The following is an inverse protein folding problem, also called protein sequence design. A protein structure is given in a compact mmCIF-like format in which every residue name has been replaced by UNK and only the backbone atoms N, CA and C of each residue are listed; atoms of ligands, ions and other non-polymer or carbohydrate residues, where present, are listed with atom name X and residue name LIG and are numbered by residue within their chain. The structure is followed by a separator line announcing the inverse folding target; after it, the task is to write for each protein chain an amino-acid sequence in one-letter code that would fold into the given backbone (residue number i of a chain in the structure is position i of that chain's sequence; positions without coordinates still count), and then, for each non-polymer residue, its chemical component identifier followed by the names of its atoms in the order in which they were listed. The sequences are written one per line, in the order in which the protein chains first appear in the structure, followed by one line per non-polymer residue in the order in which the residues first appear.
data_IF_142129867088
#
_entry.id   IF_142129867088
#
_cell.length_a   1.000
_cell.length_b   1.000
_cell.length_c   1.000
_cell.angle_alpha   90.00
_cell.angle_beta   90.00
_cell.angle_gamma   90.00
#
_symmetry.space_group_name_H-M   'P 1'
#
loop_
_entity.id
_entity.type
_entity.pdbx_description
1 polymer ?
#
# COMPACT_ATOMS: atom_id res chain seq x y z
N UNK A 1 -36.86 12.33 2.45
CA UNK A 1 -36.16 13.61 1.84
C UNK A 1 -36.25 14.73 2.70
N UNK A 2 -37.03 15.41 3.67
CA UNK A 2 -37.02 16.47 4.14
C UNK A 2 -35.64 16.15 5.26
N UNK A 3 -36.38 15.23 6.06
CA UNK A 3 -35.30 14.85 7.01
C UNK A 3 -33.92 14.24 6.94
N UNK A 4 -33.75 14.06 5.66
CA UNK A 4 -32.23 13.72 5.02
C UNK A 4 -31.91 14.94 5.00
N UNK A 5 -31.98 16.13 4.39
CA UNK A 5 -32.02 17.66 4.26
C UNK A 5 -30.91 18.35 5.34
N UNK A 6 -32.36 18.06 6.31
CA UNK A 6 -31.98 18.50 7.68
C UNK A 6 -30.46 17.80 8.13
N UNK A 7 -30.69 16.86 7.82
CA UNK A 7 -29.23 16.11 8.81
C UNK A 7 -27.79 16.37 7.65
N UNK A 8 -28.28 17.04 6.43
CA UNK A 8 -26.98 16.91 5.76
C UNK A 8 -26.64 18.56 5.79
N UNK A 9 -27.65 19.36 6.04
CA UNK A 9 -27.27 20.60 6.69
C UNK A 9 -26.99 20.89 8.13
N UNK A 10 -27.28 19.91 9.03
CA UNK A 10 -26.66 19.81 10.43
C UNK A 10 -25.10 19.40 10.64
N UNK A 11 -25.16 18.00 10.28
CA UNK A 11 -23.34 18.27 9.71
C UNK A 11 -22.48 18.68 9.52
N UNK A 12 -22.70 19.72 8.60
CA UNK A 12 -21.79 20.61 8.11
C UNK A 12 -21.46 21.61 9.40
N UNK A 13 -22.48 22.32 10.53
CA UNK A 13 -21.58 22.80 11.49
C UNK A 13 -21.41 21.97 12.71
N UNK A 14 -21.68 20.48 12.33
CA UNK A 14 -20.70 19.71 13.14
C UNK A 14 -18.98 19.07 12.65
N UNK A 15 -19.07 19.56 11.43
CA UNK A 15 -17.64 18.80 11.23
C UNK A 15 -16.95 20.29 10.18
N UNK A 16 -17.42 20.55 9.94
CA UNK A 16 -16.65 22.42 9.59
C UNK A 16 -16.59 23.39 10.45
N UNK A 17 -15.94 23.84 11.40
CA UNK A 17 -15.56 24.90 12.26
C UNK A 17 -15.78 26.28 10.99
N UNK A 18 -15.21 26.51 9.97
CA UNK A 18 -15.37 27.42 9.17
C UNK A 18 -17.45 27.81 9.14
N UNK A 19 -18.05 26.86 9.14
CA UNK A 19 -19.31 27.27 9.10
C UNK A 19 -20.20 27.92 10.12
N UNK A 20 -20.13 29.35 10.21
CA UNK A 20 -20.59 30.12 11.05
C UNK A 20 -21.89 30.52 11.32
N UNK A 21 -22.65 30.33 10.21
CA UNK A 21 -23.77 31.29 9.48
C UNK A 21 -25.08 30.04 8.83
N UNK A 22 -26.07 30.03 9.04
CA UNK A 22 -26.97 29.11 8.44
C UNK A 22 -27.33 29.49 6.67
N UNK A 23 -26.89 31.03 6.35
CA UNK A 23 -26.98 31.60 5.42
C UNK A 23 -26.06 31.20 4.05
N UNK A 24 -24.49 31.34 4.71
CA UNK A 24 -23.34 30.86 4.46
C UNK A 24 -23.76 29.78 4.11
N UNK A 25 -23.76 28.49 4.96
CA UNK A 25 -24.35 26.92 4.52
C UNK A 25 -25.10 27.39 3.14
N UNK A 26 -26.17 27.74 3.22
CA UNK A 26 -27.19 27.61 1.95
C UNK A 26 -26.53 28.30 0.82
N UNK A 27 -26.18 29.70 1.00
CA UNK A 27 -25.48 29.90 -0.14
C UNK A 27 -24.12 30.17 -0.84
N UNK A 28 -23.25 29.89 0.37
CA UNK A 28 -21.56 29.19 -0.43
C UNK A 28 -21.31 27.46 -0.07
N UNK A 29 -21.93 26.69 0.25
CA UNK A 29 -21.56 25.86 0.28
C UNK A 29 -21.91 24.65 -1.00
N UNK A 30 -20.83 24.62 -2.07
CA UNK A 30 -21.34 23.86 -3.56
C UNK A 30 -21.71 22.39 -2.88
N UNK A 31 -20.89 21.74 -1.72
CA UNK A 31 -21.17 20.45 -1.03
C UNK A 31 -22.80 20.15 -1.03
N UNK A 32 -23.49 20.81 -0.09
CA UNK A 32 -24.65 20.99 0.27
C UNK A 32 -25.63 21.18 -0.82
N UNK A 33 -25.43 22.30 -1.32
CA UNK A 33 -25.92 22.73 -2.88
C UNK A 33 -25.90 21.65 -3.84
N UNK A 34 -25.04 20.51 -4.03
CA UNK A 34 -24.99 19.53 -4.81
C UNK A 34 -26.11 18.31 -4.34
N UNK A 35 -25.61 18.00 -3.22
CA UNK A 35 -26.57 17.19 -2.45
C UNK A 35 -28.12 17.37 -2.76
N UNK A 36 -28.44 18.66 -2.89
CA UNK A 36 -30.10 19.02 -2.58
C UNK A 36 -30.09 18.72 -4.64
N UNK A 37 -29.62 19.28 -5.30
CA UNK A 37 -30.15 18.90 -6.85
C UNK A 37 -29.58 17.41 -6.80
N UNK A 38 -28.61 16.51 -6.12
CA UNK A 38 -28.60 15.14 -6.77
C UNK A 38 -29.52 14.49 -5.45
N UNK A 39 -30.68 15.07 -4.85
CA UNK A 39 -31.05 14.44 -3.97
C UNK A 39 -32.89 14.53 -4.88
N UNK A 40 -33.14 15.61 -5.83
CA UNK A 40 -34.44 16.05 -6.51
C UNK A 40 -34.05 14.84 -7.46
N UNK A 41 -32.66 15.10 -8.01
CA UNK A 41 -32.70 14.00 -9.89
C UNK A 41 -32.69 12.84 -9.55
N UNK A 42 -32.34 12.02 -8.19
CA UNK A 42 -32.24 11.14 -7.86
C UNK A 42 -33.79 10.51 -7.49
N UNK A 43 -34.76 11.10 -7.29
CA UNK A 43 -36.68 11.02 -6.72
C UNK A 43 -37.20 10.97 -8.48
N UNK A 44 -36.57 11.59 -9.56
CA UNK A 44 -36.66 11.84 -10.49
C UNK A 44 -36.38 10.07 -11.54
N UNK A 45 -35.14 10.05 -11.24
CA UNK A 45 -34.83 9.17 -11.86
C UNK A 45 -35.23 7.66 -11.37
N UNK A 46 -35.58 7.56 -10.00
CA UNK A 46 -36.40 6.41 -9.49
C UNK A 46 -37.83 6.45 -9.97
N UNK A 47 -38.50 7.54 -10.02
CA UNK A 47 -39.64 7.67 -10.67
C UNK A 47 -39.59 7.73 -12.50
N UNK A 48 -38.65 7.21 -13.28
CA UNK A 48 -38.39 6.84 -14.39
C UNK A 48 -38.67 7.90 -15.37
N UNK A 49 -38.35 9.32 -14.66
CA UNK A 49 -38.74 10.60 -15.42
C UNK A 49 -37.18 10.49 -16.60
N UNK A 50 -37.67 10.58 -17.85
CA UNK A 50 -36.35 10.17 -19.04
C UNK A 50 -35.65 11.79 -18.53
N UNK A 51 -34.32 11.67 -18.98
CA UNK A 51 -33.63 12.68 -19.19
C UNK A 51 -33.36 13.76 -18.18
N UNK A 52 -34.82 14.34 -17.72
CA UNK A 52 -34.71 15.70 -16.49
C UNK A 52 -33.51 15.26 -15.52
N UNK A 53 -33.46 14.30 -14.70
CA UNK A 53 -32.39 13.91 -13.82
C UNK A 53 -31.07 14.09 -14.18
N UNK A 54 -30.69 13.92 -15.55
CA UNK A 54 -29.33 13.78 -15.96
C UNK A 54 -29.22 15.15 -16.35
N UNK A 55 -30.37 16.06 -16.96
CA UNK A 55 -29.56 17.17 -17.04
C UNK A 55 -30.03 18.14 -15.69
N UNK A 56 -30.83 17.47 -14.38
CA UNK A 56 -30.47 18.58 -13.25
C UNK A 56 -29.03 18.00 -12.76
N UNK A 57 -28.49 16.91 -13.02
CA UNK A 57 -27.25 16.86 -12.41
C UNK A 57 -26.02 17.16 -13.36
N UNK A 58 -26.04 17.95 -14.72
CA UNK A 58 -25.27 18.62 -15.24
C UNK A 58 -25.03 20.06 -15.14
N UNK A 59 -26.74 20.67 -14.49
CA UNK A 59 -26.79 22.08 -14.15
C UNK A 59 -25.78 22.30 -12.67
N UNK A 60 -26.08 21.04 -11.69
CA UNK A 60 -25.51 21.14 -10.40
C UNK A 60 -23.75 20.68 -10.61
N UNK A 61 -23.22 20.32 -11.93
CA UNK A 61 -22.27 20.06 -11.52
C UNK A 61 -21.54 21.17 -12.28
N UNK A 62 -22.09 22.24 -13.33
CA UNK A 62 -21.66 23.40 -13.77
C UNK A 62 -22.13 24.58 -12.73
N UNK A 63 -23.25 24.42 -11.94
CA UNK A 63 -22.60 25.23 -10.38
C UNK A 63 -21.81 25.17 -9.35
N UNK A 64 -21.56 23.90 -9.34
CA UNK A 64 -20.74 23.30 -8.05
C UNK A 64 -19.25 22.93 -8.47
N UNK A 65 -19.26 22.44 -9.60
CA UNK A 65 -17.93 21.69 -9.98
C UNK A 65 -17.99 20.22 -8.62
N UNK A 66 -19.23 19.61 -8.88
CA UNK A 66 -19.67 18.73 -8.55
C UNK A 66 -20.27 17.72 -9.25
N UNK A 67 -19.93 16.42 -9.53
CA UNK A 67 -20.70 15.55 -10.60
C UNK A 67 -21.48 14.59 -9.77
N UNK A 68 -22.56 14.50 -9.73
CA UNK A 68 -23.22 13.27 -8.94
C UNK A 68 -24.10 12.72 -9.77
N UNK A 69 -24.34 11.42 -10.28
CA UNK A 69 -25.11 11.01 -11.49
C UNK A 69 -26.15 10.31 -10.39
N UNK A 70 -27.34 10.92 -11.15
CA UNK A 70 -28.87 10.58 -10.63
C UNK A 70 -28.84 9.21 -9.70
N UNK A 71 -28.45 8.29 -10.36
CA UNK A 71 -28.83 6.51 -9.83
C UNK A 71 -27.64 6.64 -8.97
N UNK A 72 -27.16 7.42 -8.42
CA UNK A 72 -26.16 7.37 -7.36
C UNK A 72 -26.79 6.92 -5.89
N UNK A 73 -26.41 6.04 -4.89
CA UNK A 73 -27.65 6.03 -3.34
C UNK A 73 -26.80 6.52 -2.82
N UNK A 74 -27.00 7.77 -1.93
CA UNK A 74 -26.33 8.54 -0.86
C UNK A 74 -27.03 8.80 0.38
N UNK A 75 -26.63 8.63 1.36
CA UNK A 75 -26.70 8.16 2.78
C UNK A 75 -27.32 9.67 3.34
N UNK A 76 -27.62 9.90 4.85
CA UNK A 76 -28.43 11.00 5.56
C UNK A 76 -26.68 11.76 5.93
N UNK A 77 -26.55 12.99 6.00
CA UNK A 77 -25.57 13.25 6.54
C UNK A 77 -24.68 13.19 5.86
N UNK A 78 -24.55 12.99 4.71
CA UNK A 78 -23.35 12.72 3.78
C UNK A 78 -22.82 14.57 3.92
N UNK A 79 -21.25 14.45 3.66
CA UNK A 79 -20.89 16.27 4.04
C UNK A 79 -19.66 15.94 2.66
N UNK A 80 -19.73 16.80 1.75
CA UNK A 80 -18.79 17.00 0.48
C UNK A 80 -18.65 18.51 0.82
N UNK A 81 -17.21 18.66 1.35
CA UNK A 81 -16.44 19.44 1.78
C UNK A 81 -15.43 20.44 0.94
N UNK A 82 -15.29 21.39 0.75
CA UNK A 82 -15.02 22.01 -0.67
C UNK A 82 -15.50 21.58 -2.10
N UNK A 83 -15.34 20.09 -2.18
CA UNK A 83 -16.55 19.83 -3.37
C UNK A 83 -15.80 20.14 -5.14
N UNK A 84 -15.15 20.72 -5.29
CA UNK A 84 -14.54 21.28 -6.77
C UNK A 84 -14.03 19.44 -7.18
N UNK A 85 -14.34 19.44 -8.60
CA UNK A 85 -13.76 18.29 -9.15
C UNK A 85 -14.29 16.56 -8.52
N UNK A 86 -15.34 16.78 -7.72
CA UNK A 86 -15.59 15.24 -6.79
C UNK A 86 -16.85 14.75 -8.04
N UNK A 87 -16.40 13.41 -8.28
CA UNK A 87 -17.10 12.61 -9.38
C UNK A 87 -17.48 11.40 -8.56
N UNK A 88 -19.32 11.05 -8.63
CA UNK A 88 -19.60 9.79 -8.26
C UNK A 88 -20.53 9.03 -8.88
N UNK A 89 -20.06 8.40 -9.51
CA UNK A 89 -20.47 7.41 -10.52
C UNK A 89 -22.18 6.75 -10.23
N UNK A 90 -22.54 6.13 -11.09
CA UNK A 90 -24.09 6.17 -11.64
C UNK A 90 -24.27 4.59 -10.10
N UNK A 91 -23.39 3.69 -9.81
CA UNK A 91 -23.70 2.70 -9.37
C UNK A 91 -23.30 3.21 -8.00
N UNK A 92 -22.62 4.35 -7.60
CA UNK A 92 -21.88 4.62 -6.65
C UNK A 92 -23.06 4.10 -5.17
N UNK A 93 -22.22 3.88 -4.11
CA UNK A 93 -23.09 3.82 -2.80
C UNK A 93 -22.17 4.06 -1.68
N UNK A 94 -22.89 5.52 -1.04
CA UNK A 94 -22.51 6.16 -0.10
C UNK A 94 -22.90 6.33 1.17
N UNK A 95 -22.68 5.70 1.77
CA UNK A 95 -23.33 5.17 3.99
C UNK A 95 -23.50 6.62 4.49
N UNK A 96 -24.18 6.29 5.36
CA UNK A 96 -24.18 7.54 6.41
C UNK A 96 -23.06 8.55 7.00
N UNK A 97 -22.96 9.66 7.19
CA UNK A 97 -22.05 10.51 7.87
C UNK A 97 -20.77 10.40 7.33
N UNK A 98 -20.86 10.04 5.97
CA UNK A 98 -19.71 10.05 5.29
C UNK A 98 -18.95 11.56 5.02
N UNK A 99 -17.34 11.45 4.88
CA UNK A 99 -17.27 12.95 4.20
C UNK A 99 -15.88 12.74 3.42
N UNK A 100 -16.49 13.67 2.30
CA UNK A 100 -16.06 13.51 0.68
C UNK A 100 -15.23 14.54 0.95
N UNK A 101 -13.83 14.90 0.64
CA UNK A 101 -13.13 16.18 0.09
C UNK A 101 -13.63 16.28 -1.70
N UNK A 102 -12.28 17.46 -1.86
CA UNK A 102 -12.44 18.42 -3.22
C UNK A 102 -11.83 16.72 -3.93
N UNK A 103 -12.03 16.75 -5.23
CA UNK A 103 -11.05 16.19 -6.43
C UNK A 103 -11.73 14.39 -6.14
N UNK A 104 -12.09 13.99 -5.23
CA UNK A 104 -12.08 12.89 -4.85
C UNK A 104 -12.95 12.09 -6.09
N UNK A 105 -12.81 11.12 -6.68
CA UNK A 105 -13.51 9.85 -7.88
C UNK A 105 -13.75 8.76 -6.93
N UNK A 106 -15.60 8.30 -7.07
CA UNK A 106 -16.31 6.66 -7.02
C UNK A 106 -16.22 6.57 -8.20
N UNK A 107 -15.23 6.15 -8.80
CA UNK A 107 -15.20 5.72 -10.51
C UNK A 107 -15.62 4.35 -10.53
N UNK A 108 -15.80 4.16 -12.00
CA UNK A 108 -16.00 2.59 -12.33
C UNK A 108 -14.67 2.05 -13.04
N UNK A 109 -14.67 0.38 -12.90
CA UNK A 109 -13.65 0.48 -14.26
C UNK A 109 -14.11 -0.68 -15.23
N UNK A 110 -13.08 -0.82 -16.35
CA UNK A 110 -13.63 -1.48 -16.93
C UNK A 110 -15.26 -1.21 -18.20
N UNK A 111 -15.76 -2.35 -18.98
CA UNK A 111 -16.48 -2.00 -19.77
C UNK A 111 -18.00 -2.62 -19.29
N UNK A 112 -17.81 -3.21 -18.27
CA UNK A 112 -19.00 -4.02 -17.65
C UNK A 112 -20.55 -3.44 -17.68
N UNK A 113 -21.21 -3.95 -18.09
CA UNK A 113 -22.75 -3.56 -17.51
C UNK A 113 -23.16 -3.56 -15.91
N UNK A 114 -23.85 -2.85 -15.29
CA UNK A 114 -24.17 -2.88 -13.76
C UNK A 114 -23.54 -2.32 -12.99
N UNK A 115 -23.41 -3.35 -11.42
CA UNK A 115 -23.08 -2.52 -10.70
C UNK A 115 -21.19 -2.36 -10.74
N UNK A 116 -20.60 -1.13 -10.80
CA UNK A 116 -19.32 -1.17 -10.85
C UNK A 116 -18.59 -0.22 -10.48
N UNK A 117 -19.15 0.82 -9.99
CA UNK A 117 -18.73 1.85 -8.88
C UNK A 117 -18.49 1.24 -7.31
N UNK A 118 -18.36 2.11 -5.94
CA UNK A 118 -18.09 1.38 -5.21
C UNK A 118 -18.91 1.62 -3.99
N UNK A 119 -19.02 0.98 -2.92
CA UNK A 119 -19.46 1.21 -1.82
C UNK A 119 -18.69 1.26 -0.79
N UNK A 120 -19.65 2.79 -0.34
CA UNK A 120 -18.83 3.00 0.77
C UNK A 120 -19.39 2.36 2.10
N UNK A 121 -19.60 2.51 3.10
CA UNK A 121 -19.89 1.59 4.26
C UNK A 121 -20.20 3.47 5.21
N UNK A 122 -20.54 3.29 7.11
CA UNK A 122 -21.11 4.30 7.12
C UNK A 122 -19.68 5.30 7.93
N UNK A 123 -19.60 6.39 7.75
CA UNK A 123 -18.90 7.18 8.75
C UNK A 123 -17.33 7.13 8.14
N UNK A 124 -17.22 6.96 6.82
CA UNK A 124 -16.25 6.83 5.69
C UNK A 124 -16.02 8.31 5.76
N UNK A 125 -14.46 8.46 5.43
CA UNK A 125 -13.41 9.34 5.35
C UNK A 125 -13.11 9.66 3.78
N UNK A 126 -12.94 10.50 3.02
CA UNK A 126 -12.27 10.27 1.56
C UNK A 126 -11.56 11.61 1.69
N UNK A 127 -10.23 11.58 1.59
CA UNK A 127 -9.31 12.61 1.36
C UNK A 127 -9.08 12.80 0.16
N UNK A 128 -8.79 14.48 0.13
CA UNK A 128 -8.90 14.83 -1.49
C UNK A 128 -8.21 14.32 -2.19
N UNK A 129 -8.79 14.22 -3.66
CA UNK A 129 -7.87 13.45 -4.54
C UNK A 129 -7.91 12.45 -4.96
N UNK A 130 -8.75 11.67 -3.77
CA UNK A 130 -8.23 10.26 -3.73
C UNK A 130 -9.06 9.44 -4.56
N UNK A 131 -8.95 8.44 -5.50
CA UNK A 131 -9.75 7.88 -6.48
C UNK A 131 -9.97 5.99 -6.08
N UNK A 132 -11.03 5.77 -5.87
CA UNK A 132 -11.89 5.05 -5.05
C UNK A 132 -12.32 4.30 -6.48
N UNK A 133 -12.14 3.06 -7.18
CA UNK A 133 -11.88 2.34 -8.80
C UNK A 133 -12.59 1.21 -8.63
N UNK A 134 -13.46 1.03 -9.13
CA UNK A 134 -14.67 -0.28 -9.23
C UNK A 134 -15.54 -0.92 -8.36
N UNK A 135 -16.43 -2.34 -8.61
CA UNK A 135 -17.12 -2.20 -7.37
C UNK A 135 -16.14 -2.67 -6.51
N UNK A 136 -15.83 -2.25 -5.36
CA UNK A 136 -15.12 -2.24 -4.27
C UNK A 136 -16.27 -1.79 -2.74
N UNK A 137 -15.87 -2.51 -2.05
CA UNK A 137 -16.41 -2.25 -0.85
C UNK A 137 -15.36 -2.01 0.15
N UNK A 138 -15.78 -0.51 1.20
CA UNK A 138 -15.14 0.03 1.85
C UNK A 138 -16.06 0.26 2.99
N UNK A 139 -15.41 -0.53 3.94
CA UNK A 139 -15.65 -0.58 5.69
C UNK A 139 -16.28 0.44 6.01
N UNK A 140 -17.52 0.33 7.12
CA UNK A 140 -17.41 1.61 8.16
C UNK A 140 -16.60 2.39 8.85
N UNK A 141 -16.25 3.28 9.35
CA UNK A 141 -15.22 4.16 9.85
C UNK A 141 -13.80 4.02 9.44
N UNK A 142 -13.65 3.57 8.01
CA UNK A 142 -12.55 3.81 7.06
C UNK A 142 -11.60 5.10 6.30
N UNK A 143 -10.57 5.36 7.07
CA UNK A 143 -9.83 6.83 6.37
C UNK A 143 -9.44 6.43 4.88
N UNK A 144 -9.52 7.17 4.04
CA UNK A 144 -8.89 7.29 2.57
C UNK A 144 -8.16 8.29 2.68
N UNK A 145 -6.53 8.35 2.57
CA UNK A 145 -5.70 9.40 2.37
C UNK A 145 -5.92 10.00 1.25
N UNK A 146 -5.29 11.32 1.28
CA UNK A 146 -5.37 12.18 0.36
C UNK A 146 -4.32 11.60 -0.81
N UNK A 147 -4.92 11.73 -2.12
CA UNK A 147 -4.42 11.30 -3.38
C UNK A 147 -4.77 9.82 -3.24
N UNK A 148 -4.77 9.34 -2.92
CA UNK A 148 -4.73 7.64 -2.17
C UNK A 148 -5.49 7.19 -3.78
N UNK A 149 -4.94 5.85 -4.08
CA UNK A 149 -6.17 4.86 -5.26
C UNK A 149 -6.00 3.68 -5.17
N UNK A 150 -7.41 3.32 -4.40
CA UNK A 150 -8.26 2.65 -3.94
C UNK A 150 -8.51 1.66 -4.59
N UNK A 151 -8.20 0.36 -5.02
CA UNK A 151 -8.56 -0.64 -5.97
C UNK A 151 -9.04 -2.22 -5.08
N UNK A 152 -9.14 -2.54 -4.40
CA UNK A 152 -9.40 -3.28 -3.30
C UNK A 152 -10.67 -3.07 -2.38
N UNK A 153 -10.97 -4.41 -1.99
CA UNK A 153 -11.95 -3.65 -0.71
C UNK A 153 -11.25 -3.96 0.43
N UNK A 154 -11.81 -2.63 1.43
CA UNK A 154 -11.26 -2.44 2.30
C UNK A 154 -11.69 -2.67 3.94
N UNK A 155 -11.40 -3.65 4.73
CA UNK A 155 -12.07 -3.78 6.15
C UNK A 155 -12.58 -2.82 6.81
N UNK A 156 -13.51 -2.42 7.93
CA UNK A 156 -14.11 -1.39 8.72
C UNK A 156 -12.90 -1.04 9.77
N UNK A 157 -12.71 -0.01 10.32
CA UNK A 157 -12.03 0.98 10.85
C UNK A 157 -10.29 0.68 10.48
N UNK A 158 -10.18 0.63 9.67
CA UNK A 158 -9.01 1.16 8.59
C UNK A 158 -8.46 2.04 8.54
N UNK A 159 -6.99 2.54 8.12
CA UNK A 159 -6.92 3.92 7.22
C UNK A 159 -6.38 2.98 6.09
N UNK A 160 -6.48 3.73 5.37
CA UNK A 160 -5.77 3.31 3.59
C UNK A 160 -5.01 4.17 2.87
N UNK A 161 -3.95 4.55 2.89
CA UNK A 161 -2.90 5.55 2.05
C UNK A 161 -2.25 4.94 0.64
N UNK A 162 -2.02 5.70 0.01
CA UNK A 162 -0.84 5.56 -1.37
C UNK A 162 -1.32 5.25 -2.46
N UNK A 163 -0.20 4.82 -3.44
CA UNK A 163 -0.44 4.53 -4.84
C UNK A 163 -0.21 3.24 -5.53
N UNK A 164 -0.61 2.30 -5.34
CA UNK A 164 -2.06 1.91 -5.08
C UNK A 164 -2.32 1.41 -3.37
N UNK A 165 -3.25 1.95 -3.20
CA UNK A 165 -3.64 2.27 -1.81
C UNK A 165 -3.64 0.67 -1.00
N UNK A 166 -2.90 0.78 0.33
CA UNK A 166 -2.78 0.07 1.11
C UNK A 166 -3.04 0.05 3.05
N UNK A 167 -3.49 -0.83 3.37
CA UNK A 167 -4.07 -0.61 4.31
C UNK A 167 -2.89 -0.49 5.44
N UNK A 168 -2.91 0.83 6.36
CA UNK A 168 -1.59 1.19 7.34
C UNK A 168 -1.51 1.21 8.68
N UNK A 169 -3.52 0.61 9.25
CA UNK A 169 -3.92 0.97 10.81
C UNK A 169 -5.08 -0.66 10.71
N UNK A 170 -4.08 -1.24 11.66
CA UNK A 170 -5.14 -2.31 12.05
C UNK A 170 -5.26 -2.49 13.89
N UNK A 171 -5.00 -1.25 14.16
CA UNK A 171 -4.58 -1.13 15.50
C UNK A 171 -5.74 -1.46 16.82
N UNK A 172 -7.18 -0.78 16.33
CA UNK A 172 -8.11 -0.68 16.90
C UNK A 172 -8.55 0.82 17.67
N UNK A 173 -8.00 1.90 17.25
CA UNK A 173 -7.78 3.01 17.72
C UNK A 173 -8.56 4.31 16.47
N UNK A 174 -9.20 4.66 17.34
CA UNK A 174 -10.12 5.60 16.11
C UNK A 174 -9.44 6.82 16.44
N UNK A 175 -8.32 7.37 15.32
CA UNK A 175 -7.84 8.26 14.35
C UNK A 175 -8.75 9.23 14.60
N UNK A 176 -8.85 10.75 14.78
CA UNK A 176 -9.48 11.03 14.68
C UNK A 176 -9.62 11.79 12.89
N UNK A 177 -10.71 11.85 12.72
CA UNK A 177 -10.98 12.45 11.16
C UNK A 177 -9.99 13.35 10.67
N UNK A 178 -9.70 14.48 11.75
CA UNK A 178 -9.03 15.55 10.87
C UNK A 178 -7.71 15.85 11.09
N UNK A 179 -6.95 14.86 11.46
CA UNK A 179 -5.73 14.45 11.77
C UNK A 179 -5.34 13.86 10.23
N UNK A 180 -4.40 14.13 9.93
CA UNK A 180 -3.74 14.27 8.52
C UNK A 180 -2.57 13.13 9.03
N UNK A 181 -1.76 14.26 9.73
CA UNK A 181 -0.60 14.03 9.54
C UNK A 181 0.38 12.89 10.56
N UNK A 182 -0.92 11.85 10.52
CA UNK A 182 -0.22 10.86 11.80
C UNK A 182 -0.31 9.32 10.96
N UNK A 183 -0.37 9.49 9.20
CA UNK A 183 -0.26 8.27 8.84
C UNK A 183 1.26 7.68 8.09
N UNK A 184 1.01 6.30 8.91
CA UNK A 184 2.51 5.15 9.13
C UNK A 184 2.69 5.33 7.19
N UNK A 185 3.92 5.93 7.43
CA UNK A 185 4.94 5.81 5.93
C UNK A 185 5.32 4.41 5.22
N UNK A 186 4.45 3.63 4.43
CA UNK A 186 4.74 2.55 4.14
C UNK A 186 6.15 2.43 3.55
N UNK A 187 6.18 3.56 2.69
CA UNK A 187 7.78 3.37 1.88
C UNK A 187 8.63 3.41 2.52
N UNK A 188 8.94 3.92 3.48
CA UNK A 188 9.61 4.41 4.60
C UNK A 188 9.93 2.89 5.31
N UNK A 189 9.18 2.12 5.64
CA UNK A 189 9.03 1.10 5.97
C UNK A 189 10.17 -0.22 5.66
N UNK A 190 9.79 -0.08 4.46
CA UNK A 190 10.21 -0.97 3.08
C UNK A 190 12.00 -0.63 2.84
N UNK A 191 11.75 0.40 2.63
CA UNK A 191 13.20 1.08 2.74
C UNK A 191 14.30 1.04 3.56
N UNK A 192 13.25 0.67 4.80
CA UNK A 192 14.75 0.38 5.95
C UNK A 192 14.90 -1.39 6.06
N UNK A 193 13.70 -1.89 5.82
CA UNK A 193 14.24 -3.36 5.66
C UNK A 193 14.79 -3.80 4.42
N UNK A 194 15.12 -2.83 2.86
CA UNK A 194 15.50 -3.51 2.10
C UNK A 194 17.15 -2.78 2.45
N UNK A 195 16.90 -1.70 3.40
CA UNK A 195 18.73 -1.13 3.23
C UNK A 195 19.02 -2.28 4.76
N UNK A 196 18.62 -2.50 5.70
CA UNK A 196 19.07 -3.54 6.59
C UNK A 196 19.74 -4.96 6.25
N UNK A 197 18.24 -5.44 5.00
CA UNK A 197 19.15 -6.69 3.90
C UNK A 197 20.28 -5.83 3.06
N UNK A 198 20.47 -5.08 2.97
CA UNK A 198 21.58 -4.54 2.15
C UNK A 198 23.22 -4.77 2.93
N UNK A 199 23.00 -4.17 3.95
CA UNK A 199 23.97 -3.81 5.08
C UNK A 199 24.60 -5.61 5.58
N UNK A 200 23.58 -6.34 5.75
CA UNK A 200 23.27 -7.72 6.49
C UNK A 200 24.26 -8.36 4.85
N UNK A 201 24.06 -7.95 3.92
CA UNK A 201 24.67 -9.28 2.86
C UNK A 201 26.59 -8.27 2.54
N UNK A 202 26.03 -7.27 2.64
CA UNK A 202 27.53 -6.42 2.74
C UNK A 202 28.43 -6.79 4.04
N UNK A 203 28.06 -7.19 4.92
CA UNK A 203 28.81 -7.55 6.09
C UNK A 203 29.46 -9.41 5.82
N UNK A 204 28.35 -10.21 4.98
CA UNK A 204 28.71 -11.15 4.44
C UNK A 204 29.82 -11.52 3.65
N UNK A 205 29.43 -10.46 2.75
CA UNK A 205 30.41 -10.32 1.75
C UNK A 205 32.04 -10.30 2.22
N UNK A 206 31.96 -9.35 3.66
CA UNK A 206 33.34 -8.82 3.57
C UNK A 206 33.81 -9.85 4.58
N UNK A 207 32.84 -10.77 5.21
CA UNK A 207 33.23 -11.85 6.16
C UNK A 207 33.86 -13.33 5.09
N UNK A 208 33.25 -13.41 4.14
CA UNK A 208 33.18 -14.40 3.01
C UNK A 208 35.09 -13.80 2.37
N UNK A 209 35.02 -12.60 1.75
CA UNK A 209 36.42 -12.25 1.27
C UNK A 209 37.61 -11.83 2.27
N UNK A 210 37.61 -12.02 3.55
CA UNK A 210 38.52 -12.26 4.80
C UNK A 210 39.24 -13.89 4.58
N UNK A 211 37.93 -14.57 5.23
CA UNK A 211 37.93 -15.93 4.88
C UNK A 211 38.90 -16.19 3.69
N UNK A 212 38.64 -16.10 2.31
CA UNK A 212 38.64 -16.10 1.05
C UNK A 212 40.52 -15.53 0.87
N UNK A 213 41.01 -14.27 1.84
CA UNK A 213 42.43 -14.03 2.04
C UNK A 213 42.82 -15.23 3.12
N UNK A 214 42.28 -15.60 4.06
CA UNK A 214 43.01 -17.00 4.59
C UNK A 214 42.85 -18.43 4.42
N UNK A 215 42.13 -18.18 3.43
CA UNK A 215 42.75 -19.81 2.61
C UNK A 215 43.71 -20.65 2.24
N UNK A 216 44.58 -19.68 1.48
CA UNK A 216 46.35 -20.05 1.23
C UNK A 216 47.01 -19.87 2.75
N UNK A 217 46.54 -19.47 3.51
CA UNK A 217 47.64 -19.42 4.80
C UNK A 217 47.04 -20.64 5.29
N UNK A 218 45.79 -21.33 5.13
CA UNK A 218 45.10 -21.97 5.81
C UNK A 218 45.85 -23.72 4.78
N UNK A 219 45.51 -23.46 3.25
CA UNK A 219 46.25 -24.40 3.06
C UNK A 219 47.76 -24.69 2.64
N UNK A 220 48.43 -23.74 2.64
CA UNK A 220 49.83 -23.74 3.24
C UNK A 220 50.31 -24.43 4.68
N UNK A 221 49.18 -24.28 5.34
CA UNK A 221 49.33 -25.34 6.65
C UNK A 221 49.49 -26.52 6.58
N UNK A 222 48.33 -26.88 6.04
CA UNK A 222 47.59 -28.22 5.53
C UNK A 222 48.22 -29.14 4.62
N UNK A 223 48.76 -28.16 3.35
CA UNK A 223 50.41 -28.65 2.78
C UNK A 223 51.63 -29.17 3.28
N UNK A 224 51.75 -28.40 4.25
CA UNK A 224 53.05 -28.35 4.35
C UNK A 224 53.03 -30.22 5.34
N UNK A 225 54.51 -30.76 4.23
CA UNK A 225 54.88 -32.81 4.57
C UNK A 225 55.07 -33.22 5.24
N UNK A 226 55.34 -31.95 6.58
CA UNK A 226 55.61 -32.82 7.82
C UNK A 226 54.14 -32.72 8.79
N UNK A 227 53.24 -32.33 8.53
CA UNK A 227 52.10 -33.00 9.19
C UNK A 227 51.52 -34.13 8.68
N UNK A 228 51.35 -35.02 7.58
CA UNK A 228 51.43 -35.49 7.21
C UNK A 228 51.79 -37.22 7.07
N UNK A 229 53.33 -36.60 7.52
CA UNK A 229 54.54 -37.31 7.82
C UNK A 229 54.24 -37.97 9.35
N UNK A 230 53.82 -37.03 10.21
CA UNK A 230 53.65 -37.11 11.54
C UNK A 230 52.92 -38.61 12.24
N UNK A 231 52.25 -38.92 10.83
CA UNK A 231 51.14 -40.30 11.21
C UNK A 231 51.97 -41.19 11.10
N UNK A 232 53.40 -41.53 10.80
CA UNK A 232 53.98 -42.26 11.09
C UNK A 232 55.39 -42.61 11.81
N UNK A 233 56.37 -41.73 13.05
CA UNK A 233 56.93 -41.66 13.38
C UNK A 233 56.71 -41.89 15.21
N UNK A 234 57.09 -42.86 15.56
CA UNK A 234 57.13 -43.26 16.89
C UNK A 234 57.10 -42.57 18.16
N UNK A 235 57.68 -41.32 18.32
CA UNK A 235 58.51 -40.31 19.27
C UNK A 235 57.77 -38.91 19.74
N UNK A 236 56.37 -38.82 18.65
CA UNK A 236 56.07 -37.36 19.46
C UNK A 236 55.23 -37.44 20.33
N UNK A 237 54.73 -37.54 21.35
CA UNK A 237 53.54 -37.40 22.59
C UNK A 237 53.26 -36.04 22.62
N UNK A 238 52.09 -35.14 21.68
CA UNK A 238 51.52 -34.60 22.28
C UNK A 238 50.00 -34.33 21.59
N UNK A 239 49.21 -35.68 22.77
CA UNK A 239 48.17 -35.94 22.40
C UNK A 239 47.25 -36.22 20.80
N UNK A 240 48.43 -37.21 19.68
CA UNK A 240 47.93 -37.51 18.40
C UNK A 240 46.54 -37.07 18.23
N UNK A 241 45.69 -37.51 18.78
CA UNK A 241 43.92 -36.80 19.06
C UNK A 241 43.35 -35.78 18.60
N UNK A 242 44.57 -34.72 19.35
CA UNK A 242 44.20 -33.02 19.77
C UNK A 242 44.54 -32.55 18.41
N UNK A 243 45.83 -33.17 17.91
CA UNK A 243 46.25 -32.55 16.48
C UNK A 243 45.95 -33.02 15.20
N UNK A 244 45.25 -34.43 15.08
CA UNK A 244 44.00 -34.90 14.45
C UNK A 244 42.81 -34.07 14.28
N UNK A 245 42.46 -34.26 15.62
CA UNK A 245 41.00 -33.75 15.17
C UNK A 245 41.07 -32.09 15.08
N UNK A 246 42.22 -31.36 15.21
CA UNK A 246 42.60 -29.64 14.62
C UNK A 246 42.54 -29.76 13.24
N UNK A 247 43.26 -30.77 12.39
CA UNK A 247 43.29 -30.87 11.00
C UNK A 247 42.15 -31.14 10.21
N UNK A 248 41.59 -32.02 10.97
CA UNK A 248 40.14 -32.18 10.42
C UNK A 248 38.97 -31.25 10.90
N UNK A 249 39.30 -30.64 11.74
CA UNK A 249 38.58 -29.01 11.67
C UNK A 249 38.98 -28.45 10.71
N UNK A 250 39.87 -28.19 10.33
CA UNK A 250 40.15 -27.28 9.03
C UNK A 250 40.37 -27.72 8.04
N UNK A 251 40.08 -28.73 7.39
CA UNK A 251 39.85 -29.47 6.54
C UNK A 251 38.48 -29.12 5.87
N UNK A 252 37.71 -29.55 7.29
CA UNK A 252 36.19 -29.33 7.12
C UNK A 252 35.98 -27.36 7.10
N UNK A 253 36.77 -26.48 7.78
CA UNK A 253 36.62 -25.71 6.98
C UNK A 253 36.67 -24.59 6.18
N UNK A 254 38.14 -25.81 5.52
CA UNK A 254 38.31 -25.34 4.25
C UNK A 254 37.34 -25.96 2.94
N UNK A 255 36.44 -26.95 3.41
CA UNK A 255 35.68 -27.54 2.39
C UNK A 255 34.47 -26.27 2.47
N UNK A 256 33.80 -26.07 3.48
CA UNK A 256 33.06 -24.77 3.85
C UNK A 256 32.94 -23.63 2.94
N UNK A 257 34.42 -22.91 3.19
CA UNK A 257 34.90 -21.77 2.44
C UNK A 257 34.58 -22.08 1.24
N UNK A 258 35.13 -23.09 0.52
CA UNK A 258 34.83 -23.55 -0.99
C UNK A 258 33.68 -23.64 -1.44
N UNK A 259 32.68 -24.28 -0.66
CA UNK A 259 31.58 -24.23 -0.90
C UNK A 259 30.46 -23.01 -1.09
N UNK A 260 30.59 -21.92 0.05
CA UNK A 260 30.54 -20.83 -0.08
C UNK A 260 30.84 -19.99 -1.38
N UNK A 261 32.03 -20.06 -1.99
CA UNK A 261 32.71 -19.48 -2.67
C UNK A 261 31.83 -20.31 -3.88
N UNK A 262 31.09 -21.27 -4.24
CA UNK A 262 30.67 -21.77 -5.13
C UNK A 262 29.20 -21.31 -5.53
N UNK A 263 28.87 -20.71 -4.18
CA UNK A 263 27.43 -19.70 -3.86
C UNK A 263 27.25 -19.01 -4.26
N UNK A 264 28.34 -17.92 -3.95
CA UNK A 264 28.87 -17.17 -4.38
C UNK A 264 28.93 -16.74 -5.34
N UNK A 265 29.35 -17.46 -6.45
CA UNK A 265 30.05 -17.43 -7.95
C UNK A 265 28.62 -17.33 -8.95
N UNK A 266 27.95 -18.11 -8.23
CA UNK A 266 26.47 -18.97 -8.85
C UNK A 266 25.67 -17.32 -8.67
N UNK A 267 25.74 -16.66 -7.48
CA UNK A 267 25.10 -15.33 -6.75
C UNK A 267 25.53 -14.32 -8.13
N UNK A 268 26.51 -14.27 -8.19
CA UNK A 268 27.48 -13.14 -9.21
C UNK A 268 26.95 -13.45 -10.63
N UNK A 269 26.96 -14.75 -10.63
CA UNK A 269 26.41 -14.89 -12.20
C UNK A 269 24.79 -14.53 -12.14
N UNK A 270 24.11 -14.72 -11.28
CA UNK A 270 22.78 -14.37 -11.39
C UNK A 270 22.35 -12.76 -11.10
N UNK A 271 22.91 -12.21 -10.62
CA UNK A 271 23.21 -10.75 -10.29
C UNK A 271 23.66 -9.98 -11.44
N UNK A 272 24.46 -10.88 -12.67
CA UNK A 272 25.00 -10.04 -13.72
C UNK A 272 23.86 -9.17 -14.11
N UNK A 273 24.70 -8.01 -14.13
CA UNK A 273 23.92 -6.40 -14.44
C UNK A 273 23.33 -6.45 -15.77
N UNK A 274 21.99 -6.62 -16.06
CA UNK A 274 21.39 -6.39 -17.44
C UNK A 274 22.12 -5.07 -17.82
N UNK A 275 22.50 -5.08 -18.90
CA UNK A 275 23.29 -3.97 -19.68
C UNK A 275 21.68 -2.75 -19.68
N UNK A 276 22.42 -1.46 -18.53
CA UNK A 276 21.68 -0.11 -18.66
C UNK A 276 22.06 0.21 -20.21
N UNK A 277 21.09 -0.37 -20.70
CA UNK A 277 20.50 0.08 -22.54
C UNK A 277 19.31 1.07 -21.72
N UNK A 278 19.42 2.63 -22.25
CA UNK A 278 18.66 3.80 -22.49
C UNK A 278 17.70 3.07 -23.25
N UNK A 279 16.54 2.46 -22.58
CA UNK A 279 15.39 3.26 -23.13
C UNK A 279 14.29 3.53 -21.80
N UNK A 280 14.32 4.67 -21.81
CA UNK A 280 12.76 5.45 -21.29
C UNK A 280 11.91 4.59 -22.14
N UNK A 281 10.56 4.06 -21.60
CA UNK A 281 9.20 3.24 -22.49
C UNK A 281 9.35 2.13 -22.23
N UNK A 282 9.23 1.04 -21.28
CA UNK A 282 8.16 0.07 -21.11
C UNK A 282 7.98 -0.30 -19.55
N UNK A 283 7.42 0.11 -19.04
CA UNK A 283 7.09 0.01 -17.23
C UNK A 283 5.37 -0.88 -17.67
N UNK A 284 4.84 -1.66 -18.48
CA UNK A 284 3.54 -1.79 -18.55
C UNK A 284 3.15 -3.35 -18.69
N UNK A 285 4.61 -3.99 -18.53
CA UNK A 285 4.49 -5.39 -18.28
C UNK A 285 4.84 -6.34 -17.06
N UNK A 286 5.40 -6.16 -16.21
CA UNK A 286 5.64 -6.48 -14.86
C UNK A 286 4.27 -6.98 -14.22
N UNK A 287 3.76 -8.06 -14.53
CA UNK A 287 2.50 -8.70 -13.35
C UNK A 287 2.98 -9.30 -12.37
N UNK A 288 3.27 -8.73 -11.12
CA UNK A 288 3.69 -9.00 -10.05
C UNK A 288 2.68 -9.55 -9.12
N UNK A 289 1.94 -10.41 -10.18
CA UNK A 289 0.64 -11.71 -9.14
C UNK A 289 1.24 -12.53 -8.53
N UNK A 290 2.58 -13.12 -8.30
CA UNK A 290 3.24 -14.44 -8.12
C UNK A 290 4.02 -14.13 -6.63
N UNK A 291 4.64 -12.93 -6.11
CA UNK A 291 5.50 -12.42 -5.26
C UNK A 291 4.53 -12.91 -4.20
N UNK A 292 4.45 -14.06 -3.42
CA UNK A 292 4.01 -13.90 -2.25
C UNK A 292 4.96 -13.30 -1.42
N UNK A 293 4.51 -12.63 -0.89
CA UNK A 293 5.49 -11.71 0.39
C UNK A 293 5.34 -12.53 2.28
N UNK A 294 4.48 -13.37 1.84
CA UNK A 294 3.99 -14.02 3.05
C UNK A 294 5.63 -14.87 3.24
N UNK A 295 6.40 -15.23 2.31
CA UNK A 295 7.52 -15.83 2.85
C UNK A 295 8.32 -15.39 3.37
N UNK A 296 8.55 -14.31 3.45
CA UNK A 296 9.74 -13.29 3.81
C UNK A 296 8.99 -12.76 5.28
N UNK A 297 8.36 -13.31 5.73
CA UNK A 297 7.97 -12.80 6.94
C UNK A 297 8.04 -13.63 8.02
N UNK A 298 7.95 -15.36 7.68
CA UNK A 298 8.01 -16.44 8.68
C UNK A 298 9.73 -16.36 8.88
N UNK A 299 10.35 -16.44 9.58
CA UNK A 299 11.97 -16.99 9.74
C UNK A 299 11.93 -18.57 10.23
N UNK A 300 11.31 -19.31 9.57
CA UNK A 300 11.85 -20.88 9.72
C UNK A 300 11.73 -21.33 8.17
N UNK A 301 13.22 -21.25 7.60
CA UNK A 301 13.17 -22.18 6.61
C UNK A 301 14.65 -21.84 6.12
N UNK A 302 15.72 -22.45 6.33
CA UNK A 302 17.16 -23.08 5.93
C UNK A 302 17.99 -22.38 6.97
#
# INVERSE_FOLDING_TARGET
MFNTLLADFRIIFERDPAARNWLEVLTCYPGFQALVFHRIAHSLYFHKVPFLPRLISHIARFLTGIEIHPGAVIGQGVFIDHGMGVVIGETAIIGDSCLIYQGVTLGGTGKETGKRHPTLGENVVVGGGAKILGNINIGSNVRIGASSVVLKDVPPNCTVVGIPGRVVDRSGVKVNPLEHGSLPDSEAKVMRALFNRINSLEEQVQLIKILQFQEPELESVVAKPHLKSFANHSNYRLTDLALFNRINYLEEQVKLIKSLQSQLLELDSTVAKPPLKSSANNYSNYDFQDLEIQDFFDGSGI
#
